data_IF_916849608182
#
_entry.id   IF_916849608182
#
_cell.length_a   1.000
_cell.length_b   1.000
_cell.length_c   1.000
_cell.angle_alpha   90.00
_cell.angle_beta   90.00
_cell.angle_gamma   90.00
#
_symmetry.space_group_name_H-M   'P 1'
#
loop_
_entity.id
_entity.type
_entity.pdbx_description
1 polymer ?
#
# COMPACT_ATOMS: atom_id res chain seq x y z
N UNK A 1 -34.48 4.13 10.60
CA UNK A 1 -35.32 3.66 10.52
C UNK A 1 -36.11 2.78 9.29
N UNK A 2 -35.69 1.99 8.40
CA UNK A 2 -36.03 1.46 7.11
C UNK A 2 -36.70 0.15 7.29
N UNK A 3 -37.27 0.11 6.30
CA UNK A 3 -37.89 -1.54 5.52
C UNK A 3 -36.92 -2.38 6.18
N UNK A 4 -36.85 -3.42 6.49
CA UNK A 4 -35.80 -4.21 6.35
C UNK A 4 -36.01 -6.06 6.10
N UNK A 5 -35.21 -6.53 5.50
CA UNK A 5 -35.45 -7.55 5.10
C UNK A 5 -34.72 -8.66 5.62
N UNK A 6 -34.58 -10.14 5.22
CA UNK A 6 -33.83 -11.14 6.01
C UNK A 6 -32.12 -10.84 4.79
N UNK A 7 -32.41 -10.45 3.51
CA UNK A 7 -31.23 -10.45 2.77
C UNK A 7 -30.44 -9.14 3.04
N UNK A 8 -30.81 -8.57 4.23
CA UNK A 8 -29.82 -7.09 4.65
C UNK A 8 -29.42 -7.54 6.03
N UNK A 9 -29.65 -8.90 6.53
CA UNK A 9 -28.95 -9.23 7.67
C UNK A 9 -27.69 -10.28 7.42
N UNK A 10 -27.98 -10.38 5.89
CA UNK A 10 -26.99 -11.82 5.30
C UNK A 10 -25.74 -10.49 4.78
N UNK A 11 -26.38 -9.75 4.03
CA UNK A 11 -25.27 -8.46 3.71
C UNK A 11 -24.26 -7.86 5.19
N UNK A 12 -24.89 -7.67 5.80
CA UNK A 12 -24.62 -6.85 7.34
C UNK A 12 -23.43 -8.29 7.90
N UNK A 13 -23.82 -9.15 8.50
CA UNK A 13 -23.26 -10.12 8.84
C UNK A 13 -21.82 -10.27 8.42
N UNK A 14 -22.24 -10.61 6.47
CA UNK A 14 -20.78 -10.42 5.67
C UNK A 14 -20.26 -9.65 6.15
N UNK A 15 -20.54 -8.16 6.15
CA UNK A 15 -19.47 -7.13 6.14
C UNK A 15 -18.75 -7.20 7.54
N UNK A 16 -19.88 -6.97 8.74
CA UNK A 16 -18.81 -7.09 10.11
C UNK A 16 -17.52 -8.07 10.40
N UNK A 17 -18.49 -9.54 9.73
CA UNK A 17 -17.30 -10.21 10.02
C UNK A 17 -15.89 -10.16 8.93
N UNK A 18 -15.95 -9.68 8.09
CA UNK A 18 -14.97 -9.81 6.85
C UNK A 18 -13.86 -9.47 7.54
N UNK A 19 -13.21 -8.26 8.49
CA UNK A 19 -11.83 -8.29 9.30
C UNK A 19 -11.60 -9.57 9.92
N UNK A 20 -12.44 -10.00 10.51
CA UNK A 20 -12.15 -11.21 11.20
C UNK A 20 -11.12 -12.47 9.88
N UNK A 21 -11.96 -12.57 9.16
CA UNK A 21 -11.80 -13.20 8.01
C UNK A 21 -10.68 -13.05 7.39
N UNK A 22 -10.10 -12.30 6.76
CA UNK A 22 -9.26 -11.05 6.48
C UNK A 22 -7.89 -11.14 7.52
N UNK A 23 -8.15 -11.02 8.80
CA UNK A 23 -6.97 -11.26 9.86
C UNK A 23 -6.51 -12.30 10.10
N UNK A 24 -7.24 -13.65 9.80
CA UNK A 24 -6.57 -15.07 10.09
C UNK A 24 -6.40 -15.17 8.77
N UNK A 25 -6.82 -15.63 7.34
CA UNK A 25 -5.92 -15.40 6.31
C UNK A 25 -4.75 -14.73 6.77
N UNK A 26 -4.31 -13.37 7.14
CA UNK A 26 -3.02 -12.50 7.23
C UNK A 26 -2.06 -13.15 8.47
N UNK A 27 -2.66 -13.80 9.21
CA UNK A 27 -1.87 -15.13 10.06
C UNK A 27 -1.31 -15.74 9.71
N UNK A 28 -1.64 -16.46 8.83
CA UNK A 28 -1.08 -17.31 8.12
C UNK A 28 -0.07 -17.20 6.61
N UNK A 29 -0.31 -15.18 6.84
CA UNK A 29 0.40 -15.00 5.41
C UNK A 29 0.15 -15.48 3.91
N UNK A 30 -1.34 -15.67 3.95
CA UNK A 30 -2.33 -16.12 2.98
C UNK A 30 -2.44 -15.41 2.51
N UNK A 31 -1.86 -14.24 1.96
CA UNK A 31 -2.31 -12.89 1.48
C UNK A 31 -3.28 -12.90 0.04
N UNK A 32 -2.95 -14.12 -0.80
CA UNK A 32 -4.02 -14.25 -1.61
C UNK A 32 -5.36 -14.33 -1.25
N UNK A 33 -5.36 -15.40 -0.36
CA UNK A 33 -6.75 -15.51 -0.08
C UNK A 33 -7.51 -14.54 1.02
N UNK A 34 -6.95 -13.48 1.97
CA UNK A 34 -7.42 -12.20 2.38
C UNK A 34 -8.30 -11.48 1.66
N UNK A 35 -6.89 -11.47 0.33
CA UNK A 35 -7.64 -10.55 -1.12
C UNK A 35 -9.01 -11.38 -1.24
N UNK A 36 -9.26 -12.58 -1.16
CA UNK A 36 -10.41 -13.15 -1.58
C UNK A 36 -11.32 -13.20 -0.80
N UNK A 37 -11.45 -12.88 0.42
CA UNK A 37 -12.23 -12.61 1.44
C UNK A 37 -12.38 -11.12 1.09
N UNK A 38 -12.31 -10.36 0.79
CA UNK A 38 -12.64 -8.91 0.60
C UNK A 38 -13.35 -9.01 -0.17
N UNK A 39 -13.16 -9.82 -1.63
CA UNK A 39 -13.92 -10.03 -2.74
C UNK A 39 -14.80 -10.56 -2.89
N UNK A 40 -15.44 -11.48 -1.59
CA UNK A 40 -15.94 -11.83 -1.38
C UNK A 40 -17.45 -11.11 -0.96
N UNK A 41 -16.87 -10.28 0.01
CA UNK A 41 -17.83 -9.09 0.42
C UNK A 41 -18.17 -8.03 -0.67
N UNK A 42 -17.31 -7.69 -1.68
CA UNK A 42 -18.09 -7.31 -2.98
C UNK A 42 -19.06 -8.02 -3.91
N UNK A 43 -18.60 -8.86 -4.19
CA UNK A 43 -19.59 -10.27 -4.90
C UNK A 43 -20.70 -10.16 -4.01
N UNK A 44 -20.80 -10.07 -2.72
CA UNK A 44 -22.41 -10.16 -2.12
C UNK A 44 -22.97 -8.80 -1.96
N UNK A 45 -22.15 -7.78 -2.23
CA UNK A 45 -23.03 -6.13 -2.56
C UNK A 45 -23.45 -6.66 -3.95
N UNK A 46 -22.71 -6.98 -4.95
CA UNK A 46 -23.60 -7.00 -6.19
C UNK A 46 -24.85 -7.82 -6.19
N UNK A 47 -24.21 -8.91 -5.49
CA UNK A 47 -25.49 -9.84 -5.58
C UNK A 47 -26.87 -9.24 -4.80
N UNK A 48 -26.49 -8.49 -4.18
CA UNK A 48 -27.49 -7.59 -2.81
C UNK A 48 -28.34 -7.02 -3.79
N UNK A 49 -27.87 -6.00 -4.60
CA UNK A 49 -28.04 -5.21 -5.88
C UNK A 49 -29.29 -6.00 -7.03
N UNK A 50 -28.61 -7.07 -7.08
CA UNK A 50 -29.39 -7.89 -8.03
C UNK A 50 -30.95 -8.34 -7.21
N UNK A 51 -30.91 -8.46 -6.24
CA UNK A 51 -32.08 -9.40 -5.37
C UNK A 51 -33.14 -8.26 -5.18
N UNK A 52 -31.95 -7.17 -4.52
CA UNK A 52 -33.09 -5.73 -4.33
C UNK A 52 -33.88 -5.13 -4.92
N UNK A 53 -33.12 -4.87 -6.41
CA UNK A 53 -33.62 -4.24 -7.79
C UNK A 53 -33.57 -2.45 -7.06
N UNK A 54 -32.74 -2.18 -6.81
CA UNK A 54 -32.85 -0.37 -6.18
C UNK A 54 -33.23 0.66 -7.61
N UNK A 55 -33.06 0.25 -8.87
CA UNK A 55 -33.82 0.72 -9.69
C UNK A 55 -34.95 0.86 -9.53
N UNK A 56 -35.95 -0.14 -9.33
CA UNK A 56 -37.26 -0.59 -9.73
C UNK A 56 -37.95 -0.04 -8.06
N UNK A 57 -36.82 0.19 -7.24
CA UNK A 57 -37.48 0.91 -5.59
C UNK A 57 -37.84 2.33 -6.43
N UNK A 58 -36.92 2.72 -6.65
CA UNK A 58 -36.83 4.21 -7.10
C UNK A 58 -37.79 4.47 -8.02
N UNK A 59 -39.00 3.70 -8.79
CA UNK A 59 -39.50 4.52 -9.94
C UNK A 59 -41.28 4.62 -8.59
N UNK A 60 -40.88 4.00 -7.44
CA UNK A 60 -42.11 3.42 -7.32
C UNK A 60 -41.66 4.67 -5.07
N UNK A 61 -42.77 5.40 -5.42
CA UNK A 61 -42.75 6.91 -4.16
C UNK A 61 -43.10 5.95 -2.75
N UNK A 62 -43.78 5.22 -2.16
CA UNK A 62 -44.20 4.10 -1.16
C UNK A 62 -43.18 3.31 -0.73
N UNK A 63 -42.02 3.08 -1.94
CA UNK A 63 -40.58 2.18 -1.15
C UNK A 63 -39.76 2.87 -1.35
N UNK A 64 -39.37 4.41 -1.45
CA UNK A 64 -38.53 5.04 -0.47
C UNK A 64 -37.32 5.09 0.37
N UNK A 65 -38.47 4.35 1.52
CA UNK A 65 -37.80 3.87 2.57
C UNK A 65 -37.36 2.67 2.29
N UNK A 66 -37.57 1.55 2.10
CA UNK A 66 -37.15 0.46 1.46
C UNK A 66 -35.48 0.68 0.53
N UNK A 67 -35.94 1.74 -0.11
CA UNK A 67 -34.74 2.47 -1.25
C UNK A 67 -33.28 2.70 -0.30
N UNK A 68 -33.56 3.60 0.88
CA UNK A 68 -32.50 4.31 1.52
C UNK A 68 -32.14 3.10 2.18
N UNK A 69 -32.56 2.06 3.08
CA UNK A 69 -32.28 1.18 3.60
C UNK A 69 -31.42 0.30 2.76
N UNK A 70 -31.32 -0.16 1.23
CA UNK A 70 -30.57 -0.57 0.53
C UNK A 70 -29.13 0.41 0.23
N UNK A 71 -29.71 1.29 -0.75
CA UNK A 71 -28.30 2.37 -0.39
C UNK A 71 -27.03 2.54 0.59
N UNK A 72 -28.11 2.34 2.10
CA UNK A 72 -27.32 2.45 3.19
C UNK A 72 -26.36 1.37 3.37
N UNK A 73 -27.24 0.13 3.28
CA UNK A 73 -26.64 -1.04 3.31
C UNK A 73 -25.34 -1.34 2.61
N UNK A 74 -25.34 -0.58 1.17
CA UNK A 74 -24.55 -1.21 0.44
C UNK A 74 -23.34 0.12 0.86
N UNK A 75 -23.58 1.17 0.99
CA UNK A 75 -22.33 2.01 1.40
C UNK A 75 -21.70 1.80 2.32
N UNK A 76 -22.44 1.30 3.54
CA UNK A 76 -21.49 0.51 4.89
C UNK A 76 -20.85 -0.46 4.86
N UNK A 77 -21.13 -1.45 3.50
CA UNK A 77 -20.50 -2.66 3.24
C UNK A 77 -19.71 -2.08 2.25
N UNK A 78 -19.22 -1.67 1.44
CA UNK A 78 -18.31 -0.99 0.45
C UNK A 78 -17.38 -0.33 1.03
N UNK A 79 -17.94 0.20 2.23
CA UNK A 79 -16.76 1.38 2.98
C UNK A 79 -16.12 0.37 3.80
N UNK A 80 -16.10 -0.65 4.26
CA UNK A 80 -15.92 -2.00 5.32
C UNK A 80 -15.00 -2.26 4.23
N UNK A 81 -15.40 -2.84 3.01
CA UNK A 81 -14.57 -3.35 2.04
C UNK A 81 -13.47 -2.40 1.31
N UNK A 82 -13.61 -1.73 1.30
CA UNK A 82 -12.56 -0.71 1.12
C UNK A 82 -11.62 -0.45 1.64
N UNK A 83 -11.97 -0.31 3.22
CA UNK A 83 -10.67 -0.25 4.10
C UNK A 83 -10.09 -1.43 4.38
N UNK A 84 -10.49 -2.58 4.03
CA UNK A 84 -10.10 -4.13 4.33
C UNK A 84 -8.87 -4.25 2.64
N UNK A 85 -9.62 -3.08 2.30
CA UNK A 85 -8.48 -3.13 0.54
C UNK A 85 -7.08 -2.37 0.65
N UNK A 86 -7.09 -0.99 1.56
CA UNK A 86 -6.10 0.01 1.63
C UNK A 86 -4.80 -0.93 1.32
N UNK A 87 -4.65 -1.65 1.86
CA UNK A 87 -3.24 -2.14 2.35
C UNK A 87 -2.72 -2.65 1.02
N UNK A 88 -3.60 -3.51 -0.01
CA UNK A 88 -3.43 -4.05 -1.26
C UNK A 88 -3.64 -2.74 -2.22
N UNK A 89 -4.55 -1.84 -2.38
CA UNK A 89 -4.78 -0.73 -3.09
C UNK A 89 -5.44 0.62 -3.17
N UNK A 90 -4.05 0.67 -1.93
CA UNK A 90 -4.33 2.13 -1.52
C UNK A 90 -5.00 3.49 -1.92
N UNK A 91 -4.29 3.61 -3.04
CA UNK A 91 -4.81 4.68 -3.97
C UNK A 91 -6.47 4.77 -4.15
N UNK A 92 -7.01 3.36 -4.62
CA UNK A 92 -8.42 3.11 -4.59
C UNK A 92 -8.98 2.96 -3.74
N UNK A 93 -8.57 2.42 -2.33
CA UNK A 93 -9.63 2.14 -1.55
C UNK A 93 -9.84 3.52 -0.81
N UNK A 94 -8.89 4.98 -1.10
CA UNK A 94 -9.08 6.27 -0.84
C UNK A 94 -10.16 6.70 -2.00
N UNK A 95 -9.61 6.35 -3.21
CA UNK A 95 -10.77 7.13 -4.31
C UNK A 95 -12.28 6.48 -3.69
N UNK A 96 -12.21 5.21 -3.24
CA UNK A 96 -14.08 4.98 -3.29
C UNK A 96 -14.23 5.65 -2.00
N UNK A 97 -13.54 6.08 -0.75
CA UNK A 97 -14.32 6.44 0.11
C UNK A 97 -14.40 7.88 -0.47
N UNK A 98 -13.68 9.03 -1.60
CA UNK A 98 -14.09 9.93 -1.02
C UNK A 98 -15.61 10.00 -1.88
N UNK A 99 -15.84 8.72 -3.06
CA UNK A 99 -16.60 9.57 -3.92
C UNK A 99 -18.26 9.05 -2.90
N UNK A 100 -17.38 8.61 -1.70
CA UNK A 100 -18.98 8.58 -0.52
C UNK A 100 -19.12 9.74 0.45
N UNK A 101 -17.88 10.61 -0.09
CA UNK A 101 -17.32 11.95 0.88
C UNK A 101 -17.13 11.71 2.16
N UNK A 102 -16.56 10.69 2.42
CA UNK A 102 -16.00 9.83 3.69
C UNK A 102 -14.59 9.86 3.23
N UNK A 103 -13.99 8.90 4.93
CA UNK A 103 -12.48 8.84 4.44
C UNK A 103 -12.86 7.20 5.05
N UNK A 104 -11.06 6.51 4.97
CA UNK A 104 -11.21 4.93 5.43
C UNK A 104 -11.30 4.79 6.83
N UNK A 105 -11.68 4.11 7.21
CA UNK A 105 -11.94 3.70 8.80
C UNK A 105 -11.24 2.77 9.03
N UNK A 106 -10.80 3.06 10.52
CA UNK A 106 -9.70 2.03 11.12
C UNK A 106 -9.93 0.41 11.09
N UNK A 107 -9.02 -0.39 11.35
CA UNK A 107 -9.55 -1.55 11.13
C UNK A 107 -10.76 -1.66 12.70
N UNK A 108 -10.08 -1.34 13.55
CA UNK A 108 -10.92 -1.74 15.15
C UNK A 108 -12.63 -0.79 14.85
N UNK A 109 -12.60 -0.30 13.67
CA UNK A 109 -14.58 0.51 13.51
C UNK A 109 -15.27 -0.64 12.51
N UNK A 110 -14.30 -1.73 11.96
CA UNK A 110 -14.68 -2.55 10.95
C UNK A 110 -15.95 -3.49 10.95
N UNK A 111 -15.73 -3.56 12.74
CA UNK A 111 -16.66 -4.64 13.04
C UNK A 111 -18.15 -4.17 13.66
N UNK A 112 -18.32 -2.76 13.17
CA UNK A 112 -20.12 -1.93 13.69
C UNK A 112 -20.09 -1.61 12.03
N UNK A 113 -21.26 -2.07 12.04
CA UNK A 113 -22.34 -1.55 11.16
C UNK A 113 -23.49 -0.38 11.43
N UNK A 114 -23.26 0.72 10.38
CA UNK A 114 -24.28 1.73 10.67
C UNK A 114 -23.46 3.25 11.26
N UNK A 115 -22.40 3.16 11.13
CA UNK A 115 -20.95 3.96 11.26
C UNK A 115 -21.30 5.37 9.99
N UNK A 116 -21.84 5.61 8.93
CA UNK A 116 -21.91 6.15 7.54
C UNK A 116 -23.18 7.08 8.43
N UNK A 117 -22.78 8.17 8.03
CA UNK A 117 -23.60 9.27 8.90
C UNK A 117 -25.29 9.75 7.78
N UNK A 118 -26.41 9.47 8.50
CA UNK A 118 -27.67 9.55 7.96
C UNK A 118 -27.56 11.08 6.96
N UNK A 119 -27.93 10.55 6.00
CA UNK A 119 -28.31 11.69 4.91
C UNK A 119 -27.00 12.16 4.43
N UNK A 120 -25.82 11.44 4.09
CA UNK A 120 -24.44 11.63 3.68
C UNK A 120 -24.97 11.32 2.35
N UNK A 121 -24.42 12.09 1.62
CA UNK A 121 -24.72 12.89 -0.27
C UNK A 121 -23.14 11.79 -1.06
N UNK A 122 -23.31 11.19 -1.74
CA UNK A 122 -22.09 10.92 -2.65
C UNK A 122 -22.10 12.12 -3.55
N UNK A 123 -20.26 11.86 -4.07
CA UNK A 123 -20.17 12.82 -5.15
C UNK A 123 -21.09 12.67 -6.47
N UNK A 124 -21.25 13.92 -6.98
CA UNK A 124 -22.00 14.47 -7.90
C UNK A 124 -21.33 14.05 -9.53
N UNK A 125 -19.85 13.86 -8.84
CA UNK A 125 -18.90 13.25 -10.59
C UNK A 125 -18.44 12.26 -10.01
N UNK A 126 -18.74 11.10 -10.04
CA UNK A 126 -18.59 10.01 -9.98
C UNK A 126 -17.49 9.28 -11.12
N UNK A 127 -15.99 9.16 -10.35
CA UNK A 127 -14.89 8.47 -11.39
C UNK A 127 -14.79 6.95 -11.51
N UNK A 128 -14.42 6.74 -12.91
CA UNK A 128 -14.89 4.84 -12.92
C UNK A 128 -13.37 4.78 -12.67
N UNK A 129 -13.20 3.94 -11.78
CA UNK A 129 -12.24 3.47 -10.83
C UNK A 129 -11.13 2.56 -11.82
N UNK A 130 -12.09 1.56 -12.18
CA UNK A 130 -11.59 0.28 -12.91
C UNK A 130 -12.63 0.66 -14.49
N UNK A 131 -11.58 1.42 -15.59
CA UNK A 131 -11.86 1.21 -17.11
C UNK A 131 -11.76 -0.07 -17.57
N UNK A 132 -12.35 -0.57 -18.63
CA UNK A 132 -11.83 -1.71 -19.55
C UNK A 132 -10.90 -0.90 -20.26
N UNK A 133 -10.20 -1.75 -20.34
CA UNK A 133 -8.39 -1.57 -20.86
C UNK A 133 -8.62 -2.01 -21.94
N UNK A 134 -8.10 -1.39 -23.11
CA UNK A 134 -8.11 -1.46 -24.50
C UNK A 134 -6.32 -2.32 -24.65
N UNK A 135 -6.41 -3.36 -25.10
CA UNK A 135 -5.56 -3.94 -25.44
C UNK A 135 -4.57 -3.84 -26.07
N UNK A 136 -4.83 -2.74 -26.99
CA UNK A 136 -3.98 -2.22 -28.24
C UNK A 136 -3.16 -0.85 -27.44
N UNK A 137 -3.75 -0.06 -27.03
CA UNK A 137 -3.42 0.85 -26.15
C UNK A 137 -2.38 0.59 -25.13
N UNK A 138 -2.86 -0.75 -24.33
CA UNK A 138 -2.15 -1.33 -22.87
C UNK A 138 -0.90 -1.44 -23.80
N UNK A 139 -0.61 -2.56 -24.67
CA UNK A 139 0.52 -3.15 -25.76
C UNK A 139 1.28 -2.15 -25.92
N UNK A 140 0.63 -0.56 -26.37
CA UNK A 140 1.33 -0.07 -26.97
C UNK A 140 2.56 1.09 -25.54
N UNK A 141 1.40 1.19 -24.71
CA UNK A 141 2.06 1.96 -23.66
C UNK A 141 3.29 0.94 -22.57
N UNK A 142 2.61 -0.60 -22.61
CA UNK A 142 4.07 -1.81 -22.19
C UNK A 142 5.36 -1.31 -23.22
N UNK A 143 5.21 -1.43 -24.39
CA UNK A 143 6.34 -1.18 -25.12
C UNK A 143 6.81 0.44 -24.94
N UNK A 144 6.65 1.28 -24.63
CA UNK A 144 6.96 2.64 -24.67
C UNK A 144 7.47 2.51 -23.28
N UNK A 145 7.08 1.89 -22.12
CA UNK A 145 7.67 1.39 -21.03
C UNK A 145 9.13 0.97 -21.03
N UNK A 146 9.05 -0.49 -21.48
CA UNK A 146 10.16 -0.98 -21.77
C UNK A 146 11.34 -0.73 -22.77
N UNK A 147 11.22 0.27 -23.84
CA UNK A 147 12.19 1.43 -24.35
C UNK A 147 12.62 1.93 -23.70
N UNK A 148 11.82 2.99 -22.80
CA UNK A 148 11.99 3.66 -21.81
C UNK A 148 13.27 3.55 -20.88
N UNK A 149 12.86 1.94 -19.99
CA UNK A 149 14.18 1.18 -18.97
C UNK A 149 15.06 0.85 -19.58
N UNK A 150 14.86 0.39 -21.09
CA UNK A 150 15.94 0.04 -21.84
C UNK A 150 17.13 1.02 -22.00
N UNK A 151 16.17 1.65 -22.45
CA UNK A 151 17.44 3.65 -22.22
C UNK A 151 18.12 3.64 -20.80
N UNK A 152 17.31 3.43 -20.43
CA UNK A 152 17.78 3.80 -18.47
C UNK A 152 18.87 2.80 -18.34
N UNK A 153 18.44 1.52 -18.45
CA UNK A 153 19.55 0.89 -18.28
C UNK A 153 21.20 0.86 -19.09
N UNK A 154 20.59 1.37 -20.36
CA UNK A 154 21.77 1.08 -21.09
C UNK A 154 22.71 2.34 -20.76
N UNK A 155 21.92 3.54 -20.02
CA UNK A 155 22.69 4.60 -19.93
C UNK A 155 23.36 4.22 -18.07
N UNK A 156 22.87 4.17 -17.59
CA UNK A 156 23.41 3.25 -16.20
C UNK A 156 24.63 2.71 -16.70
N UNK A 157 24.29 1.40 -17.17
CA UNK A 157 25.93 0.81 -17.85
C UNK A 157 26.94 1.41 -18.38
N UNK A 158 26.53 2.65 -19.31
CA UNK A 158 27.39 3.43 -19.93
C UNK A 158 28.30 4.39 -18.71
N UNK A 159 27.40 4.78 -17.71
CA UNK A 159 28.19 5.72 -16.54
C UNK A 159 29.16 4.84 -15.44
N UNK A 160 28.24 3.45 -15.08
CA UNK A 160 29.40 2.32 -14.56
C UNK A 160 30.63 2.26 -15.15
N UNK A 161 30.50 1.84 -16.75
CA UNK A 161 31.87 1.75 -17.25
C UNK A 161 32.76 2.49 -17.63
N UNK A 162 32.14 4.27 -17.26
CA UNK A 162 32.65 5.57 -17.08
C UNK A 162 33.55 5.88 -16.32
N UNK A 163 33.02 5.27 -14.81
CA UNK A 163 33.58 5.16 -13.82
C UNK A 163 34.93 4.16 -13.42
N UNK A 164 34.66 2.98 -14.16
CA UNK A 164 35.53 1.78 -14.04
C UNK A 164 36.95 2.13 -14.43
N UNK A 165 37.53 3.59 -14.19
CA UNK A 165 38.93 3.93 -14.85
C UNK A 165 40.08 3.90 -13.65
N UNK A 166 39.86 3.47 -12.44
CA UNK A 166 40.79 2.95 -11.24
C UNK A 166 41.30 1.83 -11.95
N UNK A 167 42.76 1.74 -12.71
CA UNK A 167 43.58 0.72 -12.77
C UNK A 167 44.39 0.18 -11.28
N UNK A 168 43.43 -0.71 -10.35
CA UNK A 168 43.51 -0.88 -9.41
C UNK A 168 44.50 -1.87 -9.77
N UNK A 169 45.47 -2.46 -9.31
CA UNK A 169 46.28 -3.99 -9.04
C UNK A 169 45.38 -4.55 -8.33
N UNK A 170 45.56 -5.94 -8.85
CA UNK A 170 44.59 -7.13 -8.41
C UNK A 170 45.42 -7.54 -7.09
N UNK A 171 45.03 -7.22 -6.28
CA UNK A 171 45.73 -7.65 -4.64
C UNK A 171 45.63 -9.56 -4.87
N UNK A 172 46.68 -9.84 -4.69
CA UNK A 172 46.63 -11.48 -3.88
C UNK A 172 45.18 -11.74 -3.59
N UNK A 173 44.81 -12.93 -4.15
CA UNK A 173 44.09 -13.81 -3.36
C UNK A 173 43.59 -13.64 -1.81
N UNK A 174 42.51 -14.17 -1.15
CA UNK A 174 43.10 -14.27 0.02
C UNK A 174 41.89 -15.83 0.29
N UNK A 175 42.42 -16.48 1.46
CA UNK A 175 41.51 -17.40 1.93
C UNK A 175 40.23 -17.16 2.65
N UNK A 176 39.28 -18.46 2.34
CA UNK A 176 38.31 -18.40 3.41
C UNK A 176 38.74 -17.78 4.62
N UNK A 177 39.77 -18.34 5.30
CA UNK A 177 40.47 -18.45 6.50
C UNK A 177 40.99 -17.07 6.81
N UNK A 178 41.39 -16.16 5.96
CA UNK A 178 41.56 -15.31 6.29
C UNK A 178 40.54 -13.93 6.17
N UNK A 179 39.60 -14.55 5.59
CA UNK A 179 38.51 -13.41 5.18
C UNK A 179 37.47 -14.36 6.78
N UNK A 180 37.48 -14.82 7.84
CA UNK A 180 36.84 -15.63 8.81
C UNK A 180 37.64 -14.68 9.57
N UNK A 181 38.65 -14.19 9.89
CA UNK A 181 39.47 -13.02 11.06
C UNK A 181 38.89 -11.90 10.66
N UNK A 182 38.29 -11.62 10.10
CA UNK A 182 37.98 -10.31 9.49
C UNK A 182 36.50 -10.34 11.12
N UNK A 183 35.86 -8.95 11.26
CA UNK A 183 35.08 -9.13 12.55
C UNK A 183 34.66 -8.03 11.80
N UNK A 184 33.18 -7.61 12.02
CA UNK A 184 32.29 -6.62 11.94
C UNK A 184 31.21 -6.44 12.84
N UNK A 185 31.09 -5.31 13.35
CA UNK A 185 30.64 -4.82 14.33
C UNK A 185 29.86 -3.93 14.22
N UNK A 186 28.51 -3.57 14.46
CA UNK A 186 27.71 -2.19 14.00
C UNK A 186 28.36 -1.10 15.06
N UNK A 187 28.70 0.20 15.49
CA UNK A 187 28.89 1.22 16.05
C UNK A 187 28.40 2.15 15.50
N UNK A 188 27.38 2.95 17.06
CA UNK A 188 27.10 4.05 16.72
C UNK A 188 27.67 5.56 17.17
N UNK A 189 27.45 6.51 15.95
CA UNK A 189 28.18 7.56 15.79
C UNK A 189 27.94 8.50 17.21
N UNK A 190 28.25 8.83 18.16
CA UNK A 190 28.25 9.17 19.46
C UNK A 190 28.72 11.08 19.00
N UNK A 191 29.39 11.46 18.32
CA UNK A 191 30.21 12.93 17.72
C UNK A 191 30.71 12.67 16.60
N UNK A 192 31.13 13.81 16.05
CA UNK A 192 31.57 13.62 14.56
C UNK A 192 31.76 15.18 14.86
N UNK A 193 33.47 15.49 14.29
CA UNK A 193 33.39 16.80 14.59
C UNK A 193 34.92 16.57 13.07
N UNK A 194 35.03 17.58 12.36
CA UNK A 194 35.91 18.06 10.94
C UNK A 194 37.46 18.34 11.99
N UNK A 195 38.23 17.92 10.80
CA UNK A 195 39.44 17.91 11.69
C UNK A 195 39.97 18.97 10.70
N UNK A 196 41.08 20.22 12.00
CA UNK A 196 41.44 21.20 11.09
C UNK A 196 42.35 21.10 10.47
N UNK A 197 42.53 21.88 9.58
CA UNK A 197 43.29 21.76 8.42
C UNK A 197 43.38 21.00 6.91
N UNK A 198 41.96 20.07 7.39
CA UNK A 198 41.79 19.02 6.34
C UNK A 198 39.85 19.26 5.38
N UNK A 199 40.20 19.53 4.22
CA UNK A 199 38.83 19.34 3.67
C UNK A 199 38.51 18.13 3.57
N UNK A 200 39.04 16.58 3.68
CA UNK A 200 38.68 16.05 3.27
C UNK A 200 38.21 14.99 4.84
N UNK A 201 38.57 15.08 5.62
CA UNK A 201 38.70 14.49 6.80
C UNK A 201 37.35 14.92 7.98
N UNK A 202 36.87 13.78 8.46
CA UNK A 202 35.84 13.90 9.62
C UNK A 202 36.30 12.95 10.74
N UNK A 203 36.26 13.51 11.59
CA UNK A 203 36.87 12.82 13.12
C UNK A 203 35.73 12.36 13.94
N UNK A 204 35.25 10.87 14.34
CA UNK A 204 34.15 10.24 14.59
C UNK A 204 34.00 10.00 15.94
N UNK A 205 34.20 10.10 17.17
CA UNK A 205 33.34 9.09 18.48
C UNK A 205 32.65 7.64 18.09
N UNK A 206 33.00 6.93 17.79
CA UNK A 206 32.33 5.64 17.73
C UNK A 206 32.08 4.78 18.92
N UNK A 207 30.94 4.38 19.07
CA UNK A 207 30.38 3.53 20.34
C UNK A 207 30.26 2.56 19.80
N UNK A 208 31.08 1.32 20.22
CA UNK A 208 31.07 0.14 19.72
C UNK A 208 30.82 -1.04 20.90
N UNK A 209 29.87 -1.70 21.33
CA UNK A 209 29.17 -1.93 22.52
C UNK A 209 29.68 -1.09 23.78
N UNK A 210 30.69 -1.70 25.04
CA UNK A 210 30.78 -0.62 25.77
C UNK A 210 32.23 0.41 25.52
N UNK A 211 32.71 0.30 24.90
CA UNK A 211 34.13 0.84 24.19
C UNK A 211 33.46 2.38 23.11
N UNK A 212 34.08 2.77 23.29
CA UNK A 212 33.76 4.31 22.35
C UNK A 212 35.59 4.23 21.75
N UNK A 213 35.39 4.74 20.29
CA UNK A 213 36.78 4.34 19.86
C UNK A 213 36.51 5.45 18.64
N UNK A 214 37.73 6.63 18.27
CA UNK A 214 37.86 7.34 17.71
C UNK A 214 38.64 7.07 16.27
N UNK A 215 37.47 7.48 15.23
CA UNK A 215 37.59 6.95 13.88
C UNK A 215 37.96 8.31 12.97
N UNK A 216 39.02 8.69 12.42
CA UNK A 216 38.98 9.52 11.33
C UNK A 216 39.00 8.61 9.79
N UNK A 217 38.16 9.39 9.12
CA UNK A 217 37.96 9.14 7.72
C UNK A 217 37.38 10.47 6.75
N UNK A 218 38.01 9.57 5.17
CA UNK A 218 37.65 10.89 4.49
C UNK A 218 36.62 10.77 3.66
N UNK A 219 35.84 10.60 4.24
CA UNK A 219 34.29 11.01 3.89
C UNK A 219 33.63 12.53 4.11
N UNK A 220 34.23 13.24 4.36
CA UNK A 220 33.43 14.74 4.65
C UNK A 220 33.30 14.85 2.91
N UNK A 221 33.31 14.71 1.76
CA UNK A 221 32.97 15.49 1.01
C UNK A 221 31.13 14.99 0.27
N UNK A 222 30.67 13.65 1.37
CA UNK A 222 29.52 12.99 0.99
C UNK A 222 28.56 13.52 2.39
N UNK A 223 29.00 14.11 3.41
CA UNK A 223 28.17 13.88 4.44
C UNK A 223 28.82 15.47 5.39
N UNK A 224 27.66 16.20 5.50
CA UNK A 224 27.87 17.30 5.95
C UNK A 224 27.02 17.55 7.37
#
# INVERSE_FOLDING_TARGET
>A
TGVTEPVDEELKNLAVTAYDRVADKMKDLRVADALTEIFTLFKRCNKYIDETEPWVLAKDEEKKDRLATVLYNLTESILIGASLLEPYMPTTAKKIAAQFNTEIRSFEDLAEFGRYPSGGKVTETPEILFARLDQKAVAAKIEEMEAVRTAAAEKAEKEEKAEEGIDIEPKAEISYDDFAKLQFQVGEIIECKEVPKSKKLLCSQVKIGSQVKQIVSGIRKYYT
#
